data_IF_043951748300
#
_entry.id   IF_043951748300
#
_cell.length_a   1.000
_cell.length_b   1.000
_cell.length_c   1.000
_cell.angle_alpha   90.00
_cell.angle_beta   90.00
_cell.angle_gamma   90.00
#
_symmetry.space_group_name_H-M   'P 1'
#
loop_
_entity.id
_entity.type
_entity.pdbx_description
1 polymer ?
#
# COMPACT_ATOMS: atom_id res chain seq x y z
N UNK A 1 -4.36 42.62 35.96
CA UNK A 1 -4.44 41.99 34.04
C UNK A 1 -3.18 41.68 34.25
N UNK A 2 -3.14 40.43 34.41
CA UNK A 2 -1.83 39.39 33.70
C UNK A 2 -1.81 39.30 32.35
N UNK A 3 -0.57 39.80 31.99
CA UNK A 3 -0.68 39.55 30.57
C UNK A 3 0.50 37.98 30.85
N UNK A 4 -0.16 37.10 30.24
CA UNK A 4 0.92 36.15 29.92
C UNK A 4 0.99 36.32 28.50
N UNK A 5 2.67 36.21 28.59
CA UNK A 5 3.47 35.92 27.52
C UNK A 5 3.48 34.24 27.15
N UNK A 6 3.09 34.21 25.67
CA UNK A 6 3.03 32.86 25.61
C UNK A 6 4.48 32.22 25.58
N UNK A 7 5.09 31.61 26.17
CA UNK A 7 6.28 30.49 26.56
C UNK A 7 6.38 29.83 25.32
N UNK A 8 7.64 29.77 24.60
CA UNK A 8 7.56 28.91 23.54
C UNK A 8 8.28 27.93 24.20
N UNK A 9 8.05 26.44 24.10
CA UNK A 9 9.36 25.24 24.27
C UNK A 9 9.42 24.34 22.67
N UNK A 10 10.30 24.28 22.55
CA UNK A 10 11.13 23.67 21.47
C UNK A 10 11.61 22.34 22.02
N UNK A 11 10.93 21.22 21.51
CA UNK A 11 11.38 19.76 21.89
C UNK A 11 11.63 19.10 20.39
N UNK A 12 13.35 18.65 20.25
CA UNK A 12 13.74 17.86 19.69
C UNK A 12 14.06 16.28 19.76
N UNK A 13 13.78 15.60 18.93
CA UNK A 13 14.12 14.10 19.23
C UNK A 13 14.63 13.67 18.15
N UNK A 14 15.85 13.16 18.27
CA UNK A 14 16.55 12.52 17.12
C UNK A 14 16.52 10.94 17.24
N UNK A 15 16.19 10.58 15.82
CA UNK A 15 15.69 9.15 15.97
C UNK A 15 16.69 8.21 15.31
N UNK A 16 17.07 7.18 15.55
CA UNK A 16 17.99 5.78 14.89
C UNK A 16 17.50 5.45 14.00
N UNK A 17 18.57 5.13 12.55
CA UNK A 17 18.21 4.01 11.69
C UNK A 17 17.39 3.20 11.71
N UNK A 18 17.36 2.50 13.02
CA UNK A 18 16.60 1.30 13.87
C UNK A 18 15.02 2.15 14.05
N UNK A 19 14.86 2.91 14.65
CA UNK A 19 13.72 3.48 15.29
C UNK A 19 12.89 4.30 13.96
N UNK A 20 13.27 4.93 12.87
CA UNK A 20 12.84 4.90 11.45
C UNK A 20 12.51 3.54 11.09
N UNK A 21 12.91 2.86 11.15
CA UNK A 21 12.99 1.11 10.48
C UNK A 21 11.64 0.52 10.81
N UNK A 22 11.48 0.91 12.17
CA UNK A 22 10.21 1.01 13.37
C UNK A 22 8.89 1.16 12.57
N UNK A 23 9.30 2.72 12.47
CA UNK A 23 7.76 3.35 11.65
C UNK A 23 7.63 2.99 10.83
N UNK A 24 8.86 2.53 10.05
CA UNK A 24 8.21 2.69 8.16
C UNK A 24 7.00 1.13 8.70
N UNK A 25 7.86 0.09 9.60
CA UNK A 25 6.47 -0.49 9.42
C UNK A 25 5.37 -0.42 10.08
N UNK A 26 5.34 0.83 11.14
CA UNK A 26 3.84 1.05 11.43
C UNK A 26 3.21 1.78 10.57
N UNK A 27 4.23 2.50 10.18
CA UNK A 27 3.12 3.43 8.84
C UNK A 27 2.28 2.44 7.74
N UNK A 28 3.16 1.53 7.42
CA UNK A 28 3.10 0.45 6.78
C UNK A 28 2.39 1.03 4.89
N UNK A 29 3.00 2.39 4.78
CA UNK A 29 3.07 3.06 3.30
C UNK A 29 1.78 4.14 3.53
N UNK A 30 1.48 4.52 4.43
CA UNK A 30 0.89 5.45 4.58
C UNK A 30 1.05 6.95 5.56
N UNK A 31 0.12 7.77 5.91
CA UNK A 31 0.82 8.61 6.48
C UNK A 31 1.55 8.88 8.19
N UNK A 32 2.29 9.13 8.11
CA UNK A 32 3.35 9.07 9.83
C UNK A 32 2.26 10.22 11.23
N UNK A 33 1.40 9.22 11.99
CA UNK A 33 0.25 9.74 12.99
C UNK A 33 1.83 9.73 14.28
N UNK A 34 1.82 11.06 14.72
CA UNK A 34 2.24 11.15 15.94
C UNK A 34 1.67 11.60 17.03
N UNK A 35 1.98 11.30 17.84
CA UNK A 35 1.21 11.35 19.05
C UNK A 35 2.15 11.99 20.35
N UNK A 36 1.32 13.39 20.54
CA UNK A 36 2.52 13.96 21.63
C UNK A 36 1.43 14.41 22.84
N UNK A 37 2.21 14.05 23.87
CA UNK A 37 0.81 13.91 25.09
C UNK A 37 1.73 15.06 26.36
N UNK A 38 1.55 15.89 26.65
CA UNK A 38 2.20 16.51 27.29
C UNK A 38 1.27 16.54 28.96
N UNK A 39 2.41 16.49 29.34
CA UNK A 39 1.70 16.07 31.29
C UNK A 39 2.50 17.40 31.62
N UNK A 40 2.04 18.44 32.80
CA UNK A 40 2.29 19.04 33.93
C UNK A 40 1.60 19.03 34.76
N UNK A 41 3.18 19.08 35.91
CA UNK A 41 2.29 18.29 37.76
C UNK A 41 3.18 19.92 38.67
N UNK A 42 2.23 20.94 38.72
CA UNK A 42 2.30 21.79 39.80
C UNK A 42 1.74 22.22 41.05
N UNK A 43 2.98 22.36 42.18
CA UNK A 43 2.28 22.41 43.08
C UNK A 43 2.52 23.19 43.62
N UNK A 44 1.78 23.60 44.97
CA UNK A 44 1.40 25.26 45.32
C UNK A 44 0.69 24.38 47.15
N UNK A 45 1.59 25.22 48.28
CA UNK A 45 1.23 24.69 49.56
C UNK A 45 0.72 23.29 49.85
N UNK A 46 1.73 22.59 49.39
CA UNK A 46 1.26 21.08 49.70
C UNK A 46 0.41 20.36 48.93
N UNK A 47 -0.41 20.83 47.65
CA UNK A 47 -1.19 20.29 47.67
C UNK A 47 -0.94 20.10 45.43
N UNK A 48 -0.87 19.17 45.14
CA UNK A 48 -0.37 19.02 43.79
C UNK A 48 -1.61 19.15 42.77
N UNK A 49 -1.21 19.67 41.93
CA UNK A 49 -2.09 20.11 40.62
C UNK A 49 -1.37 19.20 39.50
N UNK A 50 -2.02 18.48 38.48
CA UNK A 50 -1.79 17.69 37.43
C UNK A 50 -2.48 18.12 36.52
N UNK A 51 -2.04 18.71 34.77
CA UNK A 51 -2.77 18.98 33.96
C UNK A 51 -2.59 18.22 32.53
N UNK A 52 -3.02 17.75 32.01
CA UNK A 52 -2.43 17.20 30.62
C UNK A 52 -2.96 17.46 29.57
N UNK A 53 -2.31 17.72 27.97
CA UNK A 53 -3.02 17.67 26.94
C UNK A 53 -2.19 17.51 25.97
N UNK A 54 -2.82 16.79 24.52
CA UNK A 54 -2.68 16.17 23.33
C UNK A 54 -2.82 16.24 22.59
N UNK A 55 -1.97 16.25 21.87
CA UNK A 55 -1.77 16.37 19.81
C UNK A 55 -1.99 15.46 19.16
N UNK A 56 -2.82 15.43 18.28
CA UNK A 56 -1.77 14.40 17.06
C UNK A 56 -1.47 15.24 16.33
N UNK A 57 -0.43 14.92 15.92
CA UNK A 57 0.21 15.45 14.40
C UNK A 57 0.21 14.84 13.31
N UNK A 58 -0.18 14.36 12.16
CA UNK A 58 0.45 13.99 10.83
C UNK A 58 1.10 14.58 9.85
N UNK A 59 2.23 13.52 9.43
CA UNK A 59 2.78 14.00 8.55
C UNK A 59 2.43 13.19 7.42
N UNK A 60 2.09 14.05 6.33
CA UNK A 60 1.60 13.65 4.99
C UNK A 60 2.46 12.33 4.69
N UNK A 61 2.57 11.30 3.89
CA UNK A 61 3.13 10.33 3.18
C UNK A 61 3.90 11.12 2.45
N UNK A 62 3.56 11.56 1.30
CA UNK A 62 4.54 12.40 0.42
C UNK A 62 5.92 12.95 0.94
N UNK A 63 5.69 14.16 2.34
CA UNK A 63 6.36 14.60 3.01
C UNK A 63 7.41 13.70 4.11
N UNK A 64 6.70 12.64 4.09
CA UNK A 64 8.00 11.50 5.17
C UNK A 64 8.85 10.88 4.02
N UNK A 65 8.40 10.52 3.25
CA UNK A 65 9.18 9.99 1.79
C UNK A 65 9.90 10.78 1.34
N UNK A 66 10.08 12.19 1.52
CA UNK A 66 11.14 13.11 1.26
C UNK A 66 12.01 13.43 1.94
N UNK A 67 11.34 13.51 3.32
CA UNK A 67 12.75 13.26 4.60
C UNK A 67 13.70 11.69 3.97
N UNK A 68 13.04 10.78 4.21
CA UNK A 68 13.51 9.36 3.74
C UNK A 68 14.71 9.40 2.78
N UNK A 69 13.99 10.05 1.78
CA UNK A 69 15.02 10.14 0.77
C UNK A 69 16.09 11.28 0.67
N UNK A 70 16.01 12.26 1.10
CA UNK A 70 16.58 13.57 1.83
C UNK A 70 18.04 13.16 2.72
N UNK A 71 17.61 12.26 3.47
CA UNK A 71 18.36 11.53 4.82
C UNK A 71 19.14 10.27 4.13
N UNK A 72 18.95 9.80 3.12
CA UNK A 72 19.51 8.69 2.41
C UNK A 72 19.15 7.50 3.04
N UNK A 73 18.27 7.20 3.99
CA UNK A 73 17.39 6.40 4.66
C UNK A 73 17.32 4.98 3.85
N UNK A 74 16.26 5.40 2.52
CA UNK A 74 15.57 4.72 1.87
C UNK A 74 15.39 5.32 0.65
N UNK A 75 15.57 4.67 -0.66
CA UNK A 75 14.60 5.63 -1.57
C UNK A 75 13.73 4.68 -2.09
N UNK A 76 12.49 5.67 -1.76
CA UNK A 76 10.95 5.17 -1.91
C UNK A 76 10.40 5.82 -3.01
N UNK A 77 9.55 5.73 -4.18
CA UNK A 77 9.16 6.10 -5.48
C UNK A 77 7.73 6.01 -5.09
N UNK A 78 7.02 7.40 -5.00
CA UNK A 78 5.26 7.56 -5.19
C UNK A 78 4.68 7.61 -6.56
N UNK A 79 4.24 6.04 -7.15
CA UNK A 79 3.43 6.26 -8.42
C UNK A 79 2.06 6.48 -8.39
N UNK A 80 1.97 8.02 -8.76
CA UNK A 80 0.49 7.88 -9.19
C UNK A 80 -0.16 6.79 -10.23
N UNK A 81 -1.25 6.60 -10.25
CA UNK A 81 -2.04 5.56 -11.33
C UNK A 81 -3.20 6.12 -11.14
N UNK A 82 -3.53 6.86 -12.12
CA UNK A 82 -5.01 7.43 -13.12
C UNK A 82 -6.37 6.64 -12.65
N UNK A 83 -7.01 6.29 -11.99
CA UNK A 83 -8.52 5.70 -11.97
C UNK A 83 -9.23 6.30 -12.50
N UNK A 84 -9.60 6.19 -13.91
CA UNK A 84 -10.49 6.87 -15.11
C UNK A 84 -11.85 6.82 -14.60
N UNK A 85 -12.94 7.58 -14.82
CA UNK A 85 -14.16 7.43 -14.78
C UNK A 85 -14.77 6.66 -14.95
N UNK A 86 -14.65 5.56 -15.83
CA UNK A 86 -14.95 4.79 -16.47
C UNK A 86 -14.73 3.26 -15.93
N UNK A 87 -13.78 3.40 -14.92
CA UNK A 87 -13.48 2.35 -14.04
C UNK A 87 -14.79 1.87 -13.03
N UNK A 88 -15.10 0.64 -13.22
CA UNK A 88 -16.02 0.17 -12.73
C UNK A 88 -15.62 0.52 -10.88
N UNK A 89 -16.69 0.87 -10.46
CA UNK A 89 -16.79 1.31 -8.68
C UNK A 89 -16.27 0.09 -7.92
N UNK A 90 -17.10 -1.29 -7.83
CA UNK A 90 -16.30 -2.19 -7.44
C UNK A 90 -14.61 -2.26 -7.60
N UNK A 91 -14.58 -2.00 -8.90
CA UNK A 91 -12.52 -2.58 -9.26
C UNK A 91 -11.96 -1.07 -7.94
N UNK A 92 -12.11 -0.39 -8.47
CA UNK A 92 -11.94 0.75 -7.25
C UNK A 92 -11.52 0.48 -5.87
N UNK A 93 -13.15 0.02 -5.24
CA UNK A 93 -12.80 -0.62 -4.05
C UNK A 93 -12.19 -1.75 -4.11
N UNK A 94 -11.90 -2.69 -4.62
CA UNK A 94 -11.05 -3.79 -4.95
C UNK A 94 -10.06 -3.60 -4.69
N UNK A 95 -9.16 -2.32 -5.16
CA UNK A 95 -7.78 -1.97 -5.30
C UNK A 95 -7.44 -1.24 -3.81
N UNK A 96 -9.00 -0.10 -3.34
CA UNK A 96 -8.87 0.19 -2.30
C UNK A 96 -8.42 -0.63 -1.07
N UNK A 97 -9.33 -1.87 -1.00
CA UNK A 97 -9.35 -2.63 -0.19
C UNK A 97 -7.87 -3.48 0.02
N UNK A 98 -7.28 -4.07 -1.16
CA UNK A 98 -6.18 -4.32 -0.86
C UNK A 98 -5.04 -3.63 -0.60
N UNK A 99 -4.96 -2.38 -0.62
CA UNK A 99 -3.77 -1.14 -0.32
C UNK A 99 -4.00 -1.74 0.93
N UNK A 100 -5.34 -1.45 2.09
CA UNK A 100 -5.63 -1.11 3.38
C UNK A 100 -5.12 -2.39 4.00
N UNK A 101 -5.24 -3.81 3.21
CA UNK A 101 -4.88 -4.93 3.85
C UNK A 101 -3.41 -5.07 3.66
N UNK A 102 -2.55 -4.63 2.87
CA UNK A 102 -1.43 -4.74 2.47
C UNK A 102 -0.73 -3.91 3.73
N UNK A 103 -1.51 -2.74 4.16
CA UNK A 103 -1.20 -1.64 5.60
C UNK A 103 -1.63 -1.73 6.74
N UNK A 104 -2.65 -3.50 6.78
CA UNK A 104 -2.48 -4.18 8.26
C UNK A 104 -1.75 -5.30 8.20
N UNK A 105 -1.04 -6.18 6.91
CA UNK A 105 0.19 -6.82 7.26
C UNK A 105 -1.10 -8.03 6.61
N UNK A 106 -2.42 -8.11 6.44
CA UNK A 106 -3.01 -8.86 5.72
C UNK A 106 -2.53 -9.52 4.05
N UNK A 107 -1.38 -9.93 4.21
CA UNK A 107 -1.14 -10.21 2.47
C UNK A 107 -1.62 -11.51 1.56
N UNK A 108 -2.38 -12.38 2.57
CA UNK A 108 -2.79 -13.03 1.66
C UNK A 108 -3.97 -12.59 1.65
N UNK A 109 -4.86 -12.05 2.23
CA UNK A 109 -6.29 -11.34 1.91
C UNK A 109 -5.84 -10.33 0.48
N UNK A 110 -4.68 -9.20 0.87
CA UNK A 110 -4.89 -8.55 -0.04
C UNK A 110 -4.56 -9.17 -1.61
N UNK A 111 -3.57 -10.60 -1.89
CA UNK A 111 -3.58 -11.16 -2.59
C UNK A 111 -4.62 -11.48 -3.10
N UNK A 112 -5.66 -12.28 -2.91
CA UNK A 112 -6.92 -12.82 -3.06
C UNK A 112 -7.96 -11.48 -3.39
N UNK A 113 -8.07 -10.50 -2.97
CA UNK A 113 -8.48 -9.28 -3.26
C UNK A 113 -8.27 -8.18 -4.55
N UNK A 114 -6.58 -8.66 -5.02
CA UNK A 114 -6.24 -8.06 -6.06
C UNK A 114 -6.54 -9.26 -7.43
N UNK A 115 -6.62 -10.19 -6.97
CA UNK A 115 -7.28 -11.56 -7.85
C UNK A 115 -8.71 -11.12 -8.10
N UNK A 116 -9.17 -11.00 -7.26
CA UNK A 116 -10.87 -10.71 -7.42
C UNK A 116 -10.82 -9.65 -8.64
N UNK A 117 -10.00 -8.44 -8.53
CA UNK A 117 -10.11 -7.06 -9.18
C UNK A 117 -9.84 -7.69 -10.99
N UNK A 118 -8.39 -8.44 -10.85
CA UNK A 118 -8.14 -9.25 -11.90
C UNK A 118 -9.30 -9.86 -12.87
N UNK A 119 -9.58 -10.67 -11.51
CA UNK A 119 -10.95 -11.33 -12.80
C UNK A 119 -11.69 -10.48 -12.85
N UNK A 120 -12.33 -9.70 -12.28
CA UNK A 120 -13.32 -8.72 -12.68
C UNK A 120 -13.23 -7.91 -14.47
N UNK A 121 -11.95 -7.67 -13.84
CA UNK A 121 -11.21 -7.40 -15.40
C UNK A 121 -10.99 -7.82 -16.47
N UNK A 122 -11.47 -9.66 -16.71
CA UNK A 122 -10.92 -10.22 -17.30
C UNK A 122 -12.22 -10.92 -17.89
N UNK A 123 -13.58 -10.46 -17.10
CA UNK A 123 -14.78 -10.91 -16.98
C UNK A 123 -15.22 -11.09 -18.79
N UNK A 124 -16.00 -12.12 -19.61
CA UNK A 124 -16.24 -11.59 -21.05
C UNK A 124 -14.89 -11.81 -21.70
N UNK A 125 -13.97 -11.91 -21.07
CA UNK A 125 -12.89 -12.10 -21.97
C UNK A 125 -11.78 -13.27 -22.25
N UNK A 126 -12.85 -14.36 -21.70
CA UNK A 126 -12.34 -15.63 -21.70
C UNK A 126 -11.49 -16.46 -23.27
N UNK A 127 -12.61 -15.99 -23.95
CA UNK A 127 -11.80 -16.27 -25.54
C UNK A 127 -10.66 -16.22 -25.94
N UNK A 128 -10.64 -14.88 -25.65
CA UNK A 128 -9.50 -13.90 -26.02
C UNK A 128 -8.46 -13.77 -25.54
N UNK A 129 -8.67 -14.18 -23.96
CA UNK A 129 -7.47 -14.94 -22.86
C UNK A 129 -6.84 -15.86 -23.55
N UNK A 130 -7.54 -17.20 -24.18
CA UNK A 130 -6.94 -18.38 -24.28
C UNK A 130 -6.32 -18.01 -25.88
N UNK A 131 -6.92 -17.05 -26.65
CA UNK A 131 -6.43 -17.03 -27.77
C UNK A 131 -4.66 -16.48 -27.55
N UNK A 132 -4.83 -15.45 -26.82
CA UNK A 132 -3.52 -14.97 -26.40
C UNK A 132 -2.35 -15.88 -25.53
N UNK A 133 -3.09 -16.66 -24.59
CA UNK A 133 -2.03 -18.28 -24.35
C UNK A 133 -1.50 -19.05 -25.47
N UNK A 134 -2.70 -19.44 -26.64
CA UNK A 134 -2.49 -20.34 -27.34
C UNK A 134 -1.28 -19.52 -28.36
N UNK A 135 -1.72 -17.55 -28.86
CA UNK A 135 -0.82 -17.29 -29.80
C UNK A 135 0.68 -17.23 -29.67
N UNK A 136 0.94 -16.99 -28.19
CA UNK A 136 2.42 -17.43 -27.45
C UNK A 136 2.82 -18.57 -27.54
N UNK A 137 2.14 -19.70 -27.83
CA UNK A 137 2.84 -20.96 -28.30
C UNK A 137 3.17 -20.87 -29.37
N UNK A 138 2.25 -20.61 -30.10
CA UNK A 138 2.30 -20.87 -31.48
C UNK A 138 3.35 -19.40 -32.22
N UNK A 139 2.79 -18.39 -32.14
CA UNK A 139 4.00 -17.20 -32.93
C UNK A 139 4.53 -16.23 -31.68
N UNK A 140 4.85 -16.12 -30.87
CA UNK A 140 5.00 -15.28 -30.05
C UNK A 140 5.37 -13.86 -30.06
N UNK A 141 6.20 -13.97 -31.76
CA UNK A 141 6.37 -12.77 -32.24
C UNK A 141 5.39 -11.72 -32.59
N UNK A 142 4.37 -12.71 -33.17
CA UNK A 142 3.12 -12.36 -34.17
C UNK A 142 2.07 -11.50 -33.05
N UNK A 143 2.36 -11.47 -32.09
CA UNK A 143 0.90 -10.99 -31.10
C UNK A 143 1.14 -10.00 -30.76
N UNK A 144 -0.21 -9.41 -30.61
CA UNK A 144 -0.15 -8.11 -30.20
C UNK A 144 -0.25 -7.43 -29.25
N UNK A 145 0.42 -6.44 -29.02
CA UNK A 145 0.42 -5.21 -27.40
C UNK A 145 -0.42 -5.88 -26.58
N UNK A 146 -1.68 -6.06 -27.07
CA UNK A 146 -3.25 -6.27 -26.32
C UNK A 146 -3.56 -7.65 -25.78
N UNK A 147 -3.22 -8.68 -26.59
CA UNK A 147 -2.82 -10.06 -26.57
C UNK A 147 -1.78 -10.40 -25.48
N UNK A 148 -0.63 -9.53 -25.28
CA UNK A 148 0.60 -9.77 -24.48
C UNK A 148 0.31 -8.98 -23.35
N UNK A 149 -0.32 -8.31 -23.48
CA UNK A 149 -1.22 -7.61 -22.42
C UNK A 149 -2.23 -8.72 -21.58
N UNK A 150 -3.06 -9.48 -21.87
CA UNK A 150 -3.91 -10.44 -22.19
C UNK A 150 -3.10 -11.27 -21.35
N UNK A 151 -1.94 -11.67 -21.66
CA UNK A 151 -1.04 -13.21 -21.71
C UNK A 151 -0.26 -12.66 -19.99
N UNK A 152 0.17 -11.35 -20.02
CA UNK A 152 0.24 -10.79 -18.34
C UNK A 152 -0.45 -10.90 -17.10
N UNK A 153 -1.87 -10.41 -17.62
CA UNK A 153 -3.06 -10.32 -16.69
C UNK A 153 -3.20 -11.94 -16.27
N UNK A 154 -3.32 -12.96 -17.30
CA UNK A 154 -3.19 -14.18 -16.96
C UNK A 154 -2.29 -15.00 -16.33
N UNK A 155 -1.42 -14.88 -16.75
CA UNK A 155 0.13 -14.99 -15.92
C UNK A 155 -0.23 -14.60 -14.19
N UNK A 156 -0.65 -13.58 -14.32
CA UNK A 156 -0.73 -12.77 -12.53
C UNK A 156 -1.68 -13.07 -12.41
N UNK A 157 -2.82 -13.65 -13.22
CA UNK A 157 -3.92 -14.28 -12.28
C UNK A 157 -3.29 -15.66 -11.68
N UNK A 158 -2.60 -16.52 -12.51
CA UNK A 158 -2.04 -17.98 -12.19
C UNK A 158 -1.03 -17.66 -11.05
N UNK A 159 -0.33 -16.78 -10.72
CA UNK A 159 0.84 -16.28 -10.14
C UNK A 159 -0.33 -16.53 -8.26
N UNK A 160 -1.03 -16.05 -8.31
CA UNK A 160 -1.90 -16.19 -7.39
C UNK A 160 -3.05 -17.77 -6.80
N UNK A 161 -2.96 -18.25 -7.58
CA UNK A 161 -3.44 -20.08 -7.42
C UNK A 161 -2.20 -20.57 -6.00
N UNK A 162 -1.54 -20.00 -6.62
CA UNK A 162 -0.43 -21.28 -5.71
C UNK A 162 -0.33 -21.75 -4.64
N UNK A 163 -1.26 -20.70 -3.92
CA UNK A 163 -1.81 -20.70 -2.10
C UNK A 163 -3.33 -21.22 -1.70
N UNK A 164 -3.42 -21.96 -2.93
CA UNK A 164 -4.80 -22.69 -2.00
C UNK A 164 -5.00 -24.34 -2.26
N UNK A 165 -4.23 -24.70 -2.32
CA UNK A 165 -3.56 -26.40 -2.19
C UNK A 165 -2.57 -26.45 -1.58
N UNK A 166 -3.42 -26.75 -0.22
CA UNK A 166 -3.23 -27.38 1.35
C UNK A 166 -2.47 -28.50 1.34
N UNK A 167 -2.84 -29.18 -0.22
CA UNK A 167 -1.99 -30.97 0.31
C UNK A 167 -0.57 -30.80 -0.94
N UNK A 168 0.23 -30.89 0.45
CA UNK A 168 1.44 -31.65 0.56
C UNK A 168 2.48 -30.49 1.37
N UNK A 169 3.26 -31.00 1.92
CA UNK A 169 4.10 -30.08 2.82
C UNK A 169 5.54 -29.59 2.21
N UNK A 170 5.42 -29.64 1.27
CA UNK A 170 5.71 -28.20 -0.38
C UNK A 170 5.52 -27.30 -0.25
N UNK A 171 6.13 -25.84 1.00
CA UNK A 171 5.48 -24.54 0.20
C UNK A 171 4.42 -24.29 0.94
N UNK A 172 4.44 -23.89 2.28
CA UNK A 172 3.60 -22.69 3.16
C UNK A 172 4.64 -21.44 2.66
N UNK A 173 4.34 -21.07 1.11
CA UNK A 173 4.52 -20.01 0.26
C UNK A 173 4.15 -19.17 1.17
N UNK A 174 4.33 -18.31 2.62
CA UNK A 174 4.04 -17.48 3.32
C UNK A 174 4.31 -16.47 2.31
N UNK A 175 2.85 -16.03 1.92
CA UNK A 175 3.05 -14.29 1.38
C UNK A 175 3.45 -13.45 1.79
N UNK A 176 4.00 -12.72 0.98
CA UNK A 176 4.92 -11.47 1.52
C UNK A 176 4.76 -9.95 1.24
N UNK A 177 5.01 -9.32 1.74
CA UNK A 177 4.52 -7.79 1.45
C UNK A 177 4.91 -7.65 -0.19
N UNK A 178 6.49 -8.24 -0.48
CA UNK A 178 6.91 -8.38 -1.70
C UNK A 178 5.48 -8.70 -2.78
N UNK A 179 4.86 -9.68 -2.42
CA UNK A 179 3.92 -10.39 -3.42
C UNK A 179 2.93 -9.59 -3.82
N UNK A 180 2.41 -8.89 -2.30
CA UNK A 180 1.22 -8.38 -2.19
C UNK A 180 0.87 -6.91 -2.68
N UNK A 181 2.38 -6.31 -2.75
CA UNK A 181 2.55 -4.97 -3.53
C UNK A 181 2.90 -5.46 -5.23
N UNK A 182 3.53 -6.45 -5.82
CA UNK A 182 3.74 -6.70 -7.05
C UNK A 182 2.41 -7.25 -7.60
N UNK A 183 1.35 -7.73 -7.26
CA UNK A 183 0.01 -8.23 -7.53
C UNK A 183 -1.04 -6.58 -7.75
N UNK A 184 -0.98 -5.45 -6.36
CA UNK A 184 -1.62 -4.51 -6.28
C UNK A 184 -1.04 -3.81 -7.70
N UNK A 185 0.15 -3.21 -7.88
CA UNK A 185 0.41 -3.28 -8.65
C UNK A 185 0.17 -3.38 -10.23
N UNK A 186 0.29 -4.47 -10.39
CA UNK A 186 -0.45 -5.16 -11.52
C UNK A 186 -1.65 -4.76 -11.80
N UNK A 187 -2.23 -5.15 -11.02
CA UNK A 187 -4.05 -5.06 -10.77
C UNK A 187 -4.19 -3.63 -11.60
N UNK A 188 -3.38 -2.61 -10.43
CA UNK A 188 -3.70 -0.98 -10.61
C UNK A 188 -3.14 -0.39 -11.95
N UNK A 189 -2.17 -1.41 -12.82
CA UNK A 189 -1.96 -1.27 -13.89
C UNK A 189 -2.80 -1.41 -15.16
N UNK A 190 -3.54 -2.54 -14.78
CA UNK A 190 -4.23 -3.18 -15.73
C UNK A 190 -5.64 -2.65 -15.72
N UNK A 191 -5.99 -1.74 -14.58
CA UNK A 191 -6.82 -0.88 -14.80
C UNK A 191 -7.06 0.26 -14.91
N UNK A 192 -6.21 1.26 -15.09
CA UNK A 192 -5.40 1.95 -15.92
C UNK A 192 -5.37 1.81 -17.56
N UNK A 193 -4.86 0.53 -17.77
CA UNK A 193 -4.73 0.34 -19.07
C UNK A 193 -6.09 0.13 -19.79
N UNK A 194 -7.12 -0.09 -19.28
CA UNK A 194 -8.75 -0.27 -20.11
C UNK A 194 -9.15 0.93 -20.28
N UNK A 195 -8.19 1.97 -20.04
CA UNK A 195 -9.06 3.62 -20.34
C UNK A 195 -8.88 4.14 -21.65
N UNK A 196 -7.86 3.55 -22.12
CA UNK A 196 -6.99 3.36 -23.54
C UNK A 196 -7.59 2.88 -24.77
N UNK A 197 -8.49 1.49 -24.32
CA UNK A 197 -8.75 0.66 -25.51
C UNK A 197 -10.62 1.56 -25.46
#
# INVERSE_FOLDING_TARGET
>A
MMHSSPANYCFELSLTARQIGLLEELRAGGDLHLFVSLHALTSESDVTYSCSDSLIFTVPQSNWIKQLNDSKFTDVLLVEVPIGSLTPAHLVTFLQKARNQIATADYRGAIATCRAAMELLAEGEQKEDQQAVSGFKENPRGMSSENRLRLIRHAARHYTHLANHADSESLKASYTLRDAVLLLTLATAFSAHQLDA
#
